data_IF_272479256312
#
_entry.id   IF_272479256312
#
_cell.length_a   1.000
_cell.length_b   1.000
_cell.length_c   1.000
_cell.angle_alpha   90.00
_cell.angle_beta   90.00
_cell.angle_gamma   90.00
#
_symmetry.space_group_name_H-M   'P 1'
#
loop_
_entity.id
_entity.type
_entity.pdbx_description
1 polymer ?
#
# COMPACT_ATOMS: atom_id res chain seq x y z
N UNK A 1 -9.00 25.96 6.19
CA UNK A 1 -7.85 24.98 6.47
C UNK A 1 -6.41 25.88 6.42
N UNK A 2 -5.86 26.78 7.13
CA UNK A 2 -4.50 27.13 6.37
C UNK A 2 -3.91 25.41 6.02
N UNK A 3 -3.14 25.70 4.70
CA UNK A 3 -1.95 24.36 4.79
C UNK A 3 -1.34 24.89 5.65
N UNK A 4 -0.83 23.53 6.06
CA UNK A 4 0.15 23.42 6.88
C UNK A 4 1.42 23.48 6.21
N UNK A 5 2.31 24.35 6.78
CA UNK A 5 3.96 24.77 5.87
C UNK A 5 4.27 23.37 5.82
N UNK A 6 4.72 22.89 4.65
CA UNK A 6 5.48 21.92 4.15
C UNK A 6 6.49 21.63 5.37
N UNK A 7 6.89 19.76 5.94
CA UNK A 7 7.52 19.83 7.05
C UNK A 7 9.25 20.19 6.43
N UNK A 8 10.00 20.02 7.42
CA UNK A 8 11.37 20.95 6.66
C UNK A 8 11.79 19.46 6.31
N UNK A 9 12.87 19.59 5.49
CA UNK A 9 13.42 18.54 5.08
C UNK A 9 14.89 18.42 6.01
N UNK A 10 14.76 16.81 5.93
CA UNK A 10 15.58 15.88 6.49
C UNK A 10 16.87 15.70 5.80
N UNK A 11 18.33 16.14 6.18
CA UNK A 11 19.92 15.31 6.29
C UNK A 11 19.55 14.01 6.32
N UNK A 12 19.95 13.28 5.25
CA UNK A 12 20.24 11.87 5.87
C UNK A 12 21.33 11.89 5.89
N UNK A 13 21.43 11.34 7.01
CA UNK A 13 22.94 11.15 7.84
C UNK A 13 23.05 9.73 7.80
N UNK A 14 24.04 9.46 8.09
CA UNK A 14 24.42 7.44 8.52
C UNK A 14 24.18 6.81 9.33
N UNK A 15 23.37 7.74 10.75
CA UNK A 15 22.67 7.25 11.07
C UNK A 15 20.98 6.54 11.27
N UNK A 16 20.11 8.09 10.47
CA UNK A 16 19.18 7.79 9.77
C UNK A 16 18.96 6.91 8.95
N UNK A 17 20.02 6.69 7.94
CA UNK A 17 20.30 5.60 6.50
C UNK A 17 20.18 4.34 7.83
N UNK A 18 20.84 3.92 8.34
CA UNK A 18 21.40 2.49 9.23
C UNK A 18 20.07 2.55 9.91
N UNK A 19 19.15 3.51 10.57
CA UNK A 19 17.83 3.17 11.57
C UNK A 19 16.85 2.76 10.50
N UNK A 20 16.86 3.62 9.44
CA UNK A 20 15.72 3.17 8.21
C UNK A 20 16.00 1.98 7.82
N UNK A 21 17.46 1.23 7.20
CA UNK A 21 17.74 0.04 6.90
C UNK A 21 17.44 -0.88 8.00
N UNK A 22 17.98 -0.95 9.31
CA UNK A 22 17.83 -1.97 10.45
C UNK A 22 15.93 -1.91 10.59
N UNK A 23 15.18 -1.05 10.64
CA UNK A 23 13.95 -1.28 10.56
C UNK A 23 12.94 -1.83 9.41
N UNK A 24 13.55 -2.06 8.22
CA UNK A 24 13.06 -2.68 7.16
C UNK A 24 12.27 -3.95 7.00
N UNK A 25 13.75 -5.01 7.56
CA UNK A 25 13.39 -6.68 7.86
C UNK A 25 12.11 -6.94 8.52
N UNK A 26 12.04 -6.23 9.31
CA UNK A 26 10.67 -5.87 10.61
C UNK A 26 9.55 -5.76 10.08
N UNK A 27 9.58 -4.38 8.97
CA UNK A 27 8.29 -4.12 8.59
C UNK A 27 8.16 -5.34 7.30
N UNK A 28 9.24 -5.54 6.60
CA UNK A 28 8.57 -6.76 5.88
C UNK A 28 7.96 -7.86 6.55
N UNK A 29 8.75 -8.06 7.16
CA UNK A 29 8.38 -9.67 8.18
C UNK A 29 6.61 -9.67 8.64
N UNK A 30 6.29 -8.21 9.01
CA UNK A 30 5.12 -7.68 9.47
C UNK A 30 3.47 -7.43 8.33
N UNK A 31 4.19 -7.47 6.97
CA UNK A 31 3.44 -7.12 5.92
C UNK A 31 3.36 -8.96 5.38
N UNK A 32 4.26 -9.55 5.27
CA UNK A 32 3.92 -11.03 5.64
C UNK A 32 2.87 -11.66 5.96
N UNK A 33 2.75 -11.45 6.82
CA UNK A 33 1.78 -11.77 7.88
C UNK A 33 0.13 -11.50 7.64
N UNK A 34 -0.17 -10.40 6.62
CA UNK A 34 -1.29 -10.35 6.31
C UNK A 34 -1.80 -10.79 4.78
N UNK A 35 -3.05 -10.91 4.58
CA UNK A 35 -3.45 -11.13 3.00
C UNK A 35 -3.32 -10.58 2.18
N UNK A 36 -2.70 -11.08 1.20
CA UNK A 36 -1.94 -10.72 -0.23
C UNK A 36 -2.65 -9.79 -0.82
N UNK A 37 -3.93 -10.39 -0.88
CA UNK A 37 -5.22 -10.09 -1.98
C UNK A 37 -5.99 -9.06 -1.57
N UNK A 38 -6.13 -8.84 -0.29
CA UNK A 38 -6.80 -8.08 0.94
C UNK A 38 -6.12 -6.26 1.12
N UNK A 39 -7.09 -5.25 1.00
CA UNK A 39 -6.82 -4.14 1.48
C UNK A 39 -6.53 -4.28 2.84
N UNK A 40 -5.54 -4.14 3.86
CA UNK A 40 -5.35 -3.95 4.95
C UNK A 40 -5.02 -1.92 4.89
N UNK A 41 -6.14 -1.39 5.73
CA UNK A 41 -6.31 -0.46 6.16
C UNK A 41 -5.42 -0.03 7.02
N UNK A 42 -4.97 -0.35 8.36
CA UNK A 42 -3.97 0.18 9.00
C UNK A 42 -2.87 0.09 8.57
N UNK A 43 -2.27 -0.92 7.80
CA UNK A 43 -1.14 -1.08 6.75
C UNK A 43 -1.35 0.01 5.94
N UNK A 44 -2.05 0.36 5.25
CA UNK A 44 -2.16 1.45 4.33
C UNK A 44 -1.78 2.58 4.97
N UNK A 45 -2.61 3.50 6.05
CA UNK A 45 -2.41 4.42 7.02
C UNK A 45 -1.01 4.41 7.41
N UNK A 46 0.41 3.24 7.81
CA UNK A 46 0.92 3.52 8.46
C UNK A 46 2.44 3.26 7.19
N UNK A 47 2.00 2.81 6.19
CA UNK A 47 2.45 2.46 4.83
C UNK A 47 2.99 4.35 4.56
N UNK A 48 1.63 4.96 4.87
CA UNK A 48 1.55 6.25 3.94
C UNK A 48 2.31 7.08 5.12
N UNK A 49 1.87 7.25 6.47
CA UNK A 49 2.97 7.93 7.47
C UNK A 49 4.09 7.52 7.56
N UNK A 50 4.75 6.58 7.10
CA UNK A 50 5.97 6.12 7.03
C UNK A 50 6.22 6.59 5.56
N UNK A 51 5.94 6.67 4.39
CA UNK A 51 6.29 6.96 3.21
C UNK A 51 6.32 8.21 3.52
N UNK A 52 5.57 9.45 3.87
CA UNK A 52 5.59 10.80 4.06
C UNK A 52 7.05 11.30 5.11
N UNK A 53 7.47 10.38 5.88
CA UNK A 53 8.82 10.42 6.89
C UNK A 53 9.95 10.12 5.75
N UNK A 54 10.13 9.07 4.99
CA UNK A 54 11.29 9.00 4.37
C UNK A 54 11.35 9.64 2.97
N UNK A 55 10.14 10.57 2.65
CA UNK A 55 10.24 11.62 1.60
C UNK A 55 10.73 13.08 2.13
N UNK A 56 11.04 12.84 3.59
CA UNK A 56 11.57 13.74 4.09
C UNK A 56 13.08 13.95 3.98
N UNK A 57 13.76 12.82 3.35
CA UNK A 57 15.10 12.80 3.25
C UNK A 57 15.20 13.43 2.28
N UNK A 58 16.55 14.12 2.32
CA UNK A 58 16.84 15.08 1.08
C UNK A 58 17.16 13.83 -0.17
N UNK A 59 17.85 13.09 0.33
CA UNK A 59 18.75 12.22 -0.75
C UNK A 59 18.14 11.18 -1.31
N UNK A 60 16.74 10.74 -0.86
CA UNK A 60 15.55 9.78 -0.88
C UNK A 60 14.45 10.34 -1.68
N UNK A 61 14.35 11.41 -1.36
CA UNK A 61 12.87 12.29 -1.85
C UNK A 61 13.18 12.55 -3.35
N UNK A 62 13.98 12.66 -3.84
CA UNK A 62 14.23 12.65 -5.37
C UNK A 62 13.79 11.44 -6.16
N UNK A 63 14.14 10.29 -5.87
CA UNK A 63 14.44 8.88 -5.98
C UNK A 63 12.78 8.08 -5.84
N UNK A 64 12.00 8.59 -5.07
CA UNK A 64 11.02 7.86 -4.66
C UNK A 64 10.05 8.95 -5.01
N UNK A 65 10.27 10.52 -5.66
CA UNK A 65 8.50 10.88 -6.23
C UNK A 65 7.67 10.31 -6.91
N UNK A 66 8.22 9.36 -7.71
CA UNK A 66 7.24 9.23 -8.66
C UNK A 66 6.15 7.97 -7.98
N UNK A 67 6.42 7.45 -6.25
CA UNK A 67 5.64 6.75 -5.72
C UNK A 67 4.81 6.95 -5.09
N UNK A 68 3.52 6.41 -5.22
CA UNK A 68 2.05 6.99 -4.45
C UNK A 68 1.76 6.44 -3.44
N UNK A 69 1.23 7.46 -2.79
CA UNK A 69 0.55 6.86 -1.24
C UNK A 69 -0.40 5.27 -1.78
N UNK A 70 -0.58 4.76 -0.48
CA UNK A 70 -1.56 3.51 -0.41
C UNK A 70 -2.83 4.11 -0.38
N UNK A 71 -3.71 3.96 -1.47
CA UNK A 71 -5.12 3.75 -1.11
C UNK A 71 -5.90 3.24 -0.58
N UNK A 72 -6.62 3.71 0.89
CA UNK A 72 -6.76 2.67 1.63
C UNK A 72 -8.26 2.95 1.61
N UNK A 73 -8.73 1.83 0.17
CA UNK A 73 -10.06 1.90 0.10
C UNK A 73 -10.06 0.37 -0.05
N UNK A 74 -10.94 0.27 0.90
CA UNK A 74 -11.05 -1.74 1.73
C UNK A 74 -12.89 -2.12 0.51
N UNK A 75 -13.08 -3.44 0.40
CA UNK A 75 -14.21 -3.44 -0.78
C UNK A 75 -15.36 -3.47 0.64
N UNK A 76 -15.14 -3.47 1.61
CA UNK A 76 -16.41 -2.74 2.86
C UNK A 76 -16.49 -1.35 2.32
N UNK A 77 -16.26 -0.83 2.56
CA UNK A 77 -16.09 0.88 1.81
C UNK A 77 -17.00 1.19 1.00
N UNK A 78 -16.72 0.38 -0.45
CA UNK A 78 -17.30 0.07 -1.75
C UNK A 78 -18.84 0.02 -1.39
N UNK A 79 -19.11 -1.41 -0.91
CA UNK A 79 -20.19 -1.92 -0.77
C UNK A 79 -21.35 -1.26 0.44
N UNK A 80 -20.70 -0.51 1.06
CA UNK A 80 -20.92 0.59 1.96
C UNK A 80 -21.39 1.62 1.34
N UNK A 81 -20.47 2.21 0.32
CA UNK A 81 -21.07 3.31 -0.83
C UNK A 81 -22.05 3.13 -1.63
N UNK A 82 -22.25 1.64 -1.43
CA UNK A 82 -23.49 1.03 -2.87
C UNK A 82 -24.48 0.97 -2.11
N UNK A 83 -24.82 0.62 -1.30
CA UNK A 83 -25.63 0.08 -0.15
C UNK A 83 -26.40 1.48 0.09
N UNK A 84 -25.62 2.73 0.88
CA UNK A 84 -25.90 3.82 0.67
C UNK A 84 -26.90 4.44 -0.30
N UNK A 85 -26.25 4.22 -1.25
CA UNK A 85 -26.41 5.22 -2.46
C UNK A 85 -28.28 4.67 -3.23
N UNK A 86 -27.87 3.07 -2.78
CA UNK A 86 -29.32 2.57 -3.09
C UNK A 86 -30.33 2.89 -2.46
N UNK A 87 -30.12 2.66 -0.81
CA UNK A 87 -31.08 3.73 0.07
C UNK A 87 -31.57 4.98 -0.36
N UNK A 88 -31.02 5.72 -0.52
CA UNK A 88 -31.34 7.16 -1.20
C UNK A 88 -32.01 7.12 -2.59
N UNK A 89 -31.67 6.33 -3.49
CA UNK A 89 -32.18 5.89 -4.38
C UNK A 89 -33.95 5.75 -4.23
N UNK A 90 -33.87 4.66 -3.42
CA UNK A 90 -35.22 3.88 -2.64
C UNK A 90 -35.89 4.85 -2.43
N UNK A 91 -35.60 6.11 -1.24
CA UNK A 91 -36.57 6.68 -0.55
C UNK A 91 -36.72 8.33 -1.56
N UNK A 92 -35.86 8.48 -2.73
CA UNK A 92 -35.79 9.84 -3.57
C UNK A 92 -36.43 9.38 -4.81
N UNK A 93 -36.21 8.57 -5.44
CA UNK A 93 -37.01 7.82 -6.96
C UNK A 93 -38.63 7.32 -6.93
N UNK A 94 -39.12 7.26 -5.52
CA UNK A 94 -41.18 6.97 -5.32
C UNK A 94 -41.44 7.93 -5.89
N UNK A 95 -42.14 8.04 -6.82
CA UNK A 95 -43.06 9.24 -7.50
C UNK A 95 -42.60 10.41 -8.42
N UNK A 96 -41.09 10.10 -8.62
CA UNK A 96 -40.76 10.56 -9.51
C UNK A 96 -40.65 9.93 -10.74
N UNK A 97 -40.59 8.30 -10.87
CA UNK A 97 -40.46 7.75 -11.94
C UNK A 97 -41.61 6.12 -12.37
N UNK A 98 -41.39 5.63 -12.89
CA UNK A 98 -42.51 4.71 -13.15
C UNK A 98 -42.11 3.73 -12.50
N UNK A 99 -43.83 2.86 -12.09
CA UNK A 99 -43.22 1.93 -10.72
C UNK A 99 -42.56 0.65 -11.39
N UNK A 100 -42.47 0.33 -13.10
CA UNK A 100 -41.69 -0.50 -13.25
C UNK A 100 -39.72 -0.01 -13.71
N UNK A 101 -39.73 1.10 -14.00
CA UNK A 101 -38.27 1.65 -13.93
C UNK A 101 -38.09 1.71 -12.53
N UNK A 102 -38.69 2.03 -11.72
CA UNK A 102 -38.03 1.83 -10.04
C UNK A 102 -37.89 0.39 -9.83
N UNK A 103 -38.75 -0.82 -10.44
CA UNK A 103 -38.49 -1.81 -10.02
C UNK A 103 -37.22 -2.58 -10.74
N UNK A 104 -37.01 -2.13 -11.98
CA UNK A 104 -36.03 -2.28 -12.75
C UNK A 104 -34.43 -1.66 -11.97
N UNK A 105 -34.83 -0.41 -11.78
CA UNK A 105 -33.68 -0.04 -10.76
C UNK A 105 -33.18 -0.21 -9.54
N UNK A 106 -33.92 -0.45 -8.80
CA UNK A 106 -33.74 -1.42 -7.63
C UNK A 106 -33.50 -2.95 -7.74
N UNK A 107 -33.92 -3.21 -8.51
CA UNK A 107 -33.87 -5.20 -8.69
C UNK A 107 -31.97 -5.00 -9.44
N UNK A 108 -31.76 -4.31 -10.16
CA UNK A 108 -30.66 -4.61 -11.55
C UNK A 108 -29.43 -3.98 -9.87
N UNK A 109 -29.63 -2.52 -9.13
CA UNK A 109 -28.89 -2.73 -8.15
C UNK A 109 -28.46 -3.53 -7.27
N UNK A 110 -29.45 -4.35 -6.81
CA UNK A 110 -28.40 -5.72 -5.96
C UNK A 110 -27.69 -6.89 -6.13
N UNK A 111 -27.87 -6.99 -8.16
CA UNK A 111 -26.75 -7.81 -9.07
C UNK A 111 -25.44 -7.11 -8.81
N UNK A 112 -25.42 -5.33 -9.09
CA UNK A 112 -24.11 -4.32 -8.87
C UNK A 112 -23.26 -5.05 -7.83
N UNK A 113 -24.06 -4.69 -6.34
CA UNK A 113 -23.45 -5.08 -4.83
C UNK A 113 -22.90 -6.39 -5.54
N UNK A 114 -23.55 -7.56 -5.51
CA UNK A 114 -23.36 -9.02 -5.79
C UNK A 114 -21.71 -8.78 -6.37
N UNK A 115 -21.69 -8.11 -8.10
CA UNK A 115 -20.84 -8.35 -8.88
C UNK A 115 -19.57 -6.81 -7.90
N UNK A 116 -19.49 -6.54 -7.20
CA UNK A 116 -18.66 -5.73 -6.70
C UNK A 116 -17.78 -6.51 -5.66
N UNK A 117 -17.34 -8.10 -5.43
CA UNK A 117 -17.36 -8.97 -4.97
C UNK A 117 -16.30 -9.81 -6.04
N UNK A 118 -16.72 -10.01 -7.32
CA UNK A 118 -15.79 -10.57 -8.24
C UNK A 118 -14.88 -9.05 -8.63
N UNK A 119 -14.54 -8.30 -8.14
CA UNK A 119 -13.65 -7.01 -8.34
C UNK A 119 -12.77 -7.28 -7.56
N UNK A 120 -11.40 -7.68 -7.99
CA UNK A 120 -9.79 -7.20 -7.01
C UNK A 120 -9.93 -6.19 -6.24
N UNK A 121 -9.55 -5.90 -4.75
CA UNK A 121 -9.42 -5.01 -3.93
C UNK A 121 -8.15 -4.42 -4.72
N UNK A 122 -7.25 -4.47 -5.68
CA UNK A 122 -6.14 -3.59 -6.46
C UNK A 122 -7.16 -2.35 -7.39
N UNK A 123 -7.65 -2.85 -7.77
CA UNK A 123 -8.64 -2.25 -8.47
C UNK A 123 -9.17 -1.15 -8.24
N UNK A 124 -9.61 -0.78 -6.61
CA UNK A 124 -10.13 0.37 -5.48
C UNK A 124 -8.89 0.83 -4.83
N UNK A 125 -8.37 0.17 -4.08
CA UNK A 125 -7.53 0.16 -3.24
C UNK A 125 -5.97 -0.30 -3.49
N UNK A 126 -5.11 -0.14 -2.59
CA UNK A 126 -4.15 -0.74 -2.65
C UNK A 126 -4.03 -2.24 -1.25
N UNK A 127 -3.42 -3.24 -1.99
CA UNK A 127 -3.67 -4.78 -1.41
C UNK A 127 -2.66 -4.37 -1.00
N UNK A 128 -2.10 -5.96 0.20
CA UNK A 128 -0.63 -5.79 1.09
C UNK A 128 0.45 -5.95 0.22
N UNK A 129 -0.05 -6.90 -1.02
CA UNK A 129 1.11 -6.96 -1.82
C UNK A 129 1.85 -5.64 -2.57
N UNK A 130 0.61 -4.75 -2.94
CA UNK A 130 1.31 -3.62 -3.62
C UNK A 130 1.71 -3.04 -2.67
N UNK A 131 1.72 -2.81 -1.47
CA UNK A 131 2.16 -1.72 -0.11
C UNK A 131 3.93 -2.70 -0.36
N UNK A 132 4.21 -4.07 -0.38
CA UNK A 132 5.29 -4.73 -0.14
C UNK A 132 5.90 -4.27 -1.54
N UNK A 133 5.57 -4.46 -2.92
CA UNK A 133 6.17 -3.42 -4.15
C UNK A 133 6.59 -2.16 -4.14
N UNK A 134 5.69 -1.39 -3.09
CA UNK A 134 5.94 0.14 -2.70
C UNK A 134 7.03 0.04 -1.44
N UNK A 135 7.23 -0.77 -0.97
CA UNK A 135 8.43 -0.62 0.46
C UNK A 135 9.81 -1.03 -0.72
N UNK A 136 9.48 -2.89 -1.19
CA UNK A 136 10.81 -2.93 -2.38
C UNK A 136 11.42 -1.98 -2.77
N UNK A 137 10.36 -1.29 -3.62
CA UNK A 137 11.07 0.15 -4.33
C UNK A 137 11.96 0.95 -3.58
N UNK A 138 11.36 1.26 -2.37
CA UNK A 138 12.53 2.44 -1.55
C UNK A 138 13.69 1.54 -0.74
N UNK A 139 13.40 -0.10 -0.80
CA UNK A 139 14.70 -0.57 -0.22
C UNK A 139 15.52 -0.57 -1.36
N UNK A 140 15.14 -0.98 -3.04
CA UNK A 140 16.13 -0.47 -3.85
C UNK A 140 17.15 0.57 -4.08
N UNK A 141 16.10 1.57 -4.03
CA UNK A 141 16.78 3.13 -3.39
C UNK A 141 17.75 2.95 -2.57
N UNK A 142 17.39 2.56 -1.41
CA UNK A 142 18.54 2.60 0.00
C UNK A 142 19.63 2.12 -0.49
N UNK A 143 19.65 0.85 -1.12
CA UNK A 143 20.92 -0.23 -1.67
C UNK A 143 21.55 0.72 -2.87
N UNK A 144 20.89 1.49 -3.66
CA UNK A 144 21.95 2.08 -4.44
C UNK A 144 22.41 3.68 -3.76
N UNK A 145 21.76 3.59 -3.00
CA UNK A 145 22.33 5.17 -1.97
C UNK A 145 23.67 4.43 -1.30
N UNK A 146 23.54 2.96 -0.67
CA UNK A 146 24.44 2.65 0.10
C UNK A 146 25.83 2.20 -1.03
N UNK A 147 25.48 1.49 -1.85
CA UNK A 147 26.48 0.82 -3.21
C UNK A 147 26.98 2.62 -3.70
N UNK A 148 26.60 3.36 -3.93
CA UNK A 148 27.20 4.96 -4.17
C UNK A 148 28.61 5.39 -3.07
N UNK A 149 27.86 4.73 -2.11
CA UNK A 149 29.61 5.25 -1.22
C UNK A 149 29.17 6.55 -0.37
N UNK A 150 28.21 7.16 -0.64
CA UNK A 150 27.73 8.55 -0.51
C UNK A 150 27.76 8.58 1.23
N UNK A 151 27.39 7.84 1.98
CA UNK A 151 27.20 7.98 3.01
C UNK A 151 28.24 7.45 4.42
N UNK A 152 29.50 7.39 3.90
CA UNK A 152 30.79 6.98 4.34
C UNK A 152 30.98 6.11 5.76
N UNK A 153 30.18 4.97 5.12
CA UNK A 153 30.38 3.93 6.45
C UNK A 153 31.39 3.63 6.98
N UNK A 154 31.40 2.89 8.00
CA UNK A 154 32.60 2.04 8.35
C UNK A 154 32.26 1.04 7.69
N UNK A 155 33.17 -0.21 7.22
CA UNK A 155 33.21 -1.21 6.71
C UNK A 155 32.19 -2.40 7.38
N UNK A 156 32.42 -2.25 8.96
CA UNK A 156 31.13 -3.23 9.85
C UNK A 156 30.00 -2.73 9.45
N UNK A 157 29.89 -1.33 9.34
CA UNK A 157 28.41 -0.62 9.58
C UNK A 157 27.56 -0.92 8.04
N UNK A 158 28.28 -0.55 6.63
CA UNK A 158 28.14 -0.99 5.98
C UNK A 158 27.65 -2.29 5.28
N UNK A 159 28.37 -2.92 6.00
CA UNK A 159 28.10 -4.58 5.24
C UNK A 159 26.55 -5.26 6.50
N UNK A 160 26.52 -4.52 7.81
CA UNK A 160 25.51 -4.48 8.57
C UNK A 160 24.23 -4.10 7.60
N UNK A 161 24.41 -2.90 7.08
CA UNK A 161 23.37 -1.75 6.66
C UNK A 161 22.78 -2.98 5.34
N UNK A 162 23.82 -3.36 4.42
CA UNK A 162 23.75 -3.76 2.99
C UNK A 162 22.88 -5.21 3.39
N UNK A 163 23.37 -6.10 4.88
CA UNK A 163 22.59 -7.80 4.92
C UNK A 163 21.11 -7.09 5.18
N UNK A 164 20.88 -5.94 6.33
CA UNK A 164 19.41 -5.27 6.32
C UNK A 164 19.09 -5.14 5.21
N UNK A 165 19.32 -4.41 4.77
CA UNK A 165 18.58 -4.37 3.25
C UNK A 165 18.19 -5.47 2.21
N UNK A 166 19.18 -6.15 2.33
CA UNK A 166 19.36 -8.13 1.21
C UNK A 166 18.05 -8.55 2.02
N UNK A 167 18.11 -8.68 2.75
CA UNK A 167 17.20 -9.30 4.00
C UNK A 167 15.83 -8.53 3.50
N UNK A 168 15.18 -7.53 3.98
CA UNK A 168 14.23 -7.06 3.64
C UNK A 168 13.72 -6.87 2.30
N UNK A 169 14.86 -6.74 1.15
CA UNK A 169 14.57 -6.88 -0.42
C UNK A 169 13.98 -8.57 -0.49
N UNK A 170 14.76 -9.37 -0.19
CA UNK A 170 14.18 -11.02 0.01
C UNK A 170 13.28 -11.53 0.02
N UNK A 171 13.20 -10.99 1.38
CA UNK A 171 11.33 -11.19 2.19
C UNK A 171 10.25 -10.69 0.87
N UNK A 172 10.23 -9.04 0.91
CA UNK A 172 9.30 -8.79 0.35
C UNK A 172 9.25 -9.34 -1.35
N UNK A 173 10.43 -9.91 -2.15
CA UNK A 173 10.15 -10.31 -3.38
C UNK A 173 9.04 -12.05 -3.13
N UNK A 174 9.95 -12.36 -1.81
CA UNK A 174 9.64 -13.89 -1.77
C UNK A 174 7.75 -13.85 -1.63
N UNK A 175 7.38 -12.92 -0.73
CA UNK A 175 5.77 -12.48 -0.61
C UNK A 175 5.07 -12.63 -2.11
N UNK A 176 5.78 -11.37 -2.98
CA UNK A 176 5.35 -10.64 -4.00
C UNK A 176 5.21 -11.93 -4.77
N UNK A 177 6.58 -12.98 -4.81
CA UNK A 177 6.30 -13.90 -5.61
C UNK A 177 5.29 -15.15 -5.45
N UNK A 178 5.16 -15.27 -4.21
CA UNK A 178 3.91 -16.05 -3.57
C UNK A 178 2.57 -15.78 -3.29
N UNK A 179 2.36 -14.21 -4.05
CA UNK A 179 1.34 -13.96 -4.34
C UNK A 179 0.57 -14.41 -5.71
N UNK A 180 1.77 -13.98 -6.43
CA UNK A 180 1.40 -14.51 -7.68
C UNK A 180 1.40 -16.13 -8.63
N UNK A 181 2.21 -17.02 -7.46
CA UNK A 181 1.93 -18.49 -8.03
C UNK A 181 0.30 -18.69 -7.77
N UNK A 182 0.18 -19.37 -8.77
CA UNK A 182 -1.75 -19.95 -8.55
C UNK A 182 -1.69 -21.29 -7.62
N UNK A 183 -2.61 -21.60 -7.10
CA UNK A 183 -3.03 -22.55 -6.19
C UNK A 183 -2.73 -23.75 -6.59
N UNK A 184 -2.07 -24.28 -7.43
CA UNK A 184 -1.77 -25.67 -8.19
C UNK A 184 -0.27 -26.10 -7.14
N UNK A 185 -0.10 -25.98 -5.77
CA UNK A 185 1.02 -26.67 -5.11
C UNK A 185 -0.31 -28.02 -4.77
N UNK A 186 0.82 -29.24 -4.88
CA UNK A 186 -0.26 -30.16 -4.11
C UNK A 186 -0.60 -29.57 -2.72
N UNK A 187 -1.79 -30.03 -2.32
CA UNK A 187 -2.45 -30.02 -1.12
C UNK A 187 -1.83 -31.07 -0.11
N UNK A 188 -0.16 -30.94 0.26
CA UNK A 188 -0.09 -32.12 1.45
C UNK A 188 -1.29 -32.72 2.57
#
# INVERSE_FOLDING_TARGET
MRPKPPAAPLSLDRKAFYDLAASLPAYAADLANHDQHRVNLKECHRFNAWLAHVRRYDRIAPKVTTLRAARPVARWQIVTLMVVTWVLMALLLPGRVSQQMYTIVIGSWLLTIVAAFFIPESVYGTTTELIEGKVLRVVDVLLEILNSGAMDFSEAAFFRTRENLLQARAELRLQIDLAHRPPNGPIL
#
